data_IF_461787465897
#
_entry.id   IF_461787465897
#
_cell.length_a   1.000
_cell.length_b   1.000
_cell.length_c   1.000
_cell.angle_alpha   90.00
_cell.angle_beta   90.00
_cell.angle_gamma   90.00
#
_symmetry.space_group_name_H-M   'P 1'
#
loop_
_entity.id
_entity.type
_entity.pdbx_description
1 polymer ?
#
# COMPACT_ATOMS: atom_id res chain seq x y z
N UNK A 1 0.62 21.35 -2.09
CA UNK A 1 0.93 20.87 -0.94
C UNK A 1 2.31 19.39 -0.82
N UNK A 2 3.10 20.60 0.49
CA UNK A 2 4.20 19.48 0.32
C UNK A 2 4.06 17.94 1.67
N UNK A 3 2.78 18.61 2.10
CA UNK A 3 2.39 17.59 3.39
C UNK A 3 1.00 16.89 3.32
N UNK A 4 1.58 15.71 3.99
CA UNK A 4 -0.32 15.40 4.04
C UNK A 4 -0.07 14.93 5.74
N UNK A 5 -1.39 15.26 6.04
CA UNK A 5 -2.05 14.35 7.53
C UNK A 5 -1.61 13.11 7.45
N UNK A 6 -1.07 12.45 9.00
CA UNK A 6 -1.54 10.89 8.61
C UNK A 6 -1.76 10.50 10.14
N UNK A 7 -2.35 9.86 9.76
CA UNK A 7 -3.17 8.91 11.10
C UNK A 7 -2.87 7.81 11.53
N UNK A 8 -2.23 6.84 13.01
CA UNK A 8 -2.12 5.94 13.02
C UNK A 8 -3.03 4.93 13.31
N UNK A 9 -3.14 4.01 12.02
CA UNK A 9 -4.46 2.88 12.28
C UNK A 9 -3.59 1.73 12.05
N UNK A 10 -4.52 1.29 13.57
CA UNK A 10 -3.82 0.08 13.55
C UNK A 10 -4.95 -1.17 14.16
N UNK A 11 -6.29 -0.36 13.94
CA UNK A 11 -7.48 -1.13 14.08
C UNK A 11 -8.51 -1.55 13.23
N UNK A 12 -8.29 -0.73 11.86
CA UNK A 12 -9.31 -1.00 10.82
C UNK A 12 -9.56 -2.27 10.38
N UNK A 13 -10.62 -2.83 10.17
CA UNK A 13 -10.84 -4.11 9.73
C UNK A 13 -10.84 -4.28 8.05
N UNK A 14 -10.31 -3.78 7.54
CA UNK A 14 -10.25 -3.63 6.22
C UNK A 14 -9.52 -3.83 5.16
N UNK A 15 -9.50 -3.63 3.79
CA UNK A 15 -8.36 -3.89 2.89
C UNK A 15 -7.95 -2.28 2.57
N UNK A 16 -6.99 -1.62 2.84
CA UNK A 16 -6.43 -0.18 2.38
C UNK A 16 -5.25 -0.99 0.92
N UNK A 17 -4.72 0.30 0.56
CA UNK A 17 -3.99 0.05 -0.92
C UNK A 17 -2.87 0.64 -0.44
N UNK A 18 -1.86 -0.07 -0.65
CA UNK A 18 -0.53 0.36 -0.90
C UNK A 18 -0.46 1.46 -1.89
N UNK A 19 0.19 2.83 -2.46
CA UNK A 19 0.44 3.38 -3.49
C UNK A 19 1.74 3.60 -3.85
N UNK A 20 1.65 3.93 -5.55
CA UNK A 20 2.98 3.80 -5.77
C UNK A 20 3.01 4.65 -7.20
N UNK A 21 4.20 5.33 -7.37
CA UNK A 21 3.90 6.18 -8.82
C UNK A 21 4.75 5.63 -9.82
N UNK A 22 4.63 6.19 -10.75
CA UNK A 22 5.47 5.19 -12.09
C UNK A 22 6.97 6.07 -12.04
N UNK A 23 7.00 7.12 -11.53
CA UNK A 23 9.16 7.51 -11.44
C UNK A 23 9.72 7.69 -10.16
N UNK A 24 10.61 7.72 -10.14
CA UNK A 24 11.29 8.66 -8.33
C UNK A 24 10.80 9.96 -8.44
N UNK A 25 10.87 10.29 -9.53
CA UNK A 25 10.81 12.06 -9.09
C UNK A 25 10.08 12.99 -9.68
N UNK A 26 9.47 13.81 -9.42
CA UNK A 26 7.76 14.67 -10.05
C UNK A 26 6.83 14.64 -9.53
N UNK A 27 5.86 15.17 -10.47
CA UNK A 27 4.77 15.19 -9.61
C UNK A 27 3.54 14.41 -10.99
N UNK A 28 3.37 13.21 -9.81
CA UNK A 28 3.33 12.07 -10.47
C UNK A 28 1.63 11.37 -10.02
N UNK A 29 0.92 10.81 -10.53
CA UNK A 29 -0.66 10.60 -9.97
C UNK A 29 0.02 9.53 -9.22
N UNK A 30 -0.68 8.72 -8.10
CA UNK A 30 -0.59 7.96 -7.06
C UNK A 30 -1.58 6.55 -8.09
N UNK A 31 -1.08 5.36 -8.00
CA UNK A 31 -2.08 4.24 -8.20
C UNK A 31 -1.93 3.12 -6.77
N UNK A 32 -3.10 2.52 -7.12
CA UNK A 32 -3.09 1.81 -6.30
C UNK A 32 -3.35 0.00 -7.09
N UNK A 33 -3.32 -1.03 -6.57
CA UNK A 33 -3.69 -2.44 -7.25
C UNK A 33 -4.59 -3.06 -6.53
N UNK A 34 -6.04 -2.90 -6.38
CA UNK A 34 -6.82 -3.30 -5.77
C UNK A 34 -6.90 -5.17 -5.75
N UNK A 35 -6.52 -5.41 -6.59
CA UNK A 35 -6.97 -6.79 -6.44
C UNK A 35 -5.39 -7.72 -6.43
N UNK A 36 -3.81 -6.99 -6.28
CA UNK A 36 -3.13 -7.34 -6.24
C UNK A 36 -1.97 -7.50 -5.07
N UNK A 37 -2.11 -5.84 -4.21
CA UNK A 37 -1.73 -5.50 -2.80
C UNK A 37 -2.67 -4.82 -2.22
N UNK A 38 -2.38 -5.37 -1.32
CA UNK A 38 -3.88 -5.02 -0.07
C UNK A 38 -2.79 -5.14 1.33
N UNK A 39 -3.42 -4.29 2.45
CA UNK A 39 -2.86 -4.27 3.76
C UNK A 39 -3.87 -4.31 4.46
N UNK A 40 -4.51 -4.83 5.38
CA UNK A 40 -5.28 -5.29 6.87
C UNK A 40 -4.67 -4.82 8.08
N UNK A 41 -5.16 -3.27 8.27
CA UNK A 41 -4.69 -3.00 9.90
C UNK A 41 -4.57 -3.44 11.06
N UNK A 42 -6.03 -4.26 10.86
CA UNK A 42 -6.36 -4.72 12.09
C UNK A 42 -5.59 -6.02 12.53
N UNK A 43 -5.30 -6.46 11.18
CA UNK A 43 -4.41 -8.16 11.31
C UNK A 43 -3.00 -8.27 10.90
N UNK A 44 -2.62 -6.67 10.53
CA UNK A 44 -1.56 -6.90 9.78
C UNK A 44 -1.11 -7.75 8.66
N UNK A 45 -1.93 -7.95 8.08
CA UNK A 45 -1.90 -9.00 6.45
C UNK A 45 -1.64 -8.09 5.82
N UNK A 46 -0.51 -8.21 4.99
CA UNK A 46 -0.19 -7.59 3.41
C UNK A 46 0.07 -8.71 2.55
N UNK A 47 -1.21 -8.84 1.79
CA UNK A 47 -1.84 -9.27 0.97
C UNK A 47 -1.24 -8.94 -0.62
N UNK A 48 -0.15 -9.88 -1.34
CA UNK A 48 0.48 -10.07 -2.45
C UNK A 48 -0.02 -11.17 -3.14
N UNK A 49 -0.47 -11.08 -4.47
CA UNK A 49 -0.64 -12.19 -5.21
C UNK A 49 0.19 -13.10 -6.33
N UNK A 50 1.22 -11.98 -6.34
CA UNK A 50 2.22 -12.57 -6.95
C UNK A 50 3.82 -13.04 -5.84
N UNK A 51 3.34 -12.83 -5.04
CA UNK A 51 4.51 -13.14 -3.87
C UNK A 51 5.06 -11.74 -3.72
N UNK A 52 6.28 -11.73 -3.13
CA UNK A 52 7.50 -11.07 -2.91
C UNK A 52 8.44 -10.95 -3.62
N UNK A 53 9.13 -10.12 -4.18
CA UNK A 53 10.05 -9.99 -5.26
C UNK A 53 11.09 -10.70 -4.56
N UNK A 54 12.23 -11.54 -5.20
CA UNK A 54 13.56 -11.61 -4.26
C UNK A 54 13.26 -11.84 -3.23
N UNK A 55 12.61 -12.43 -2.57
CA UNK A 55 11.61 -13.17 -1.35
C UNK A 55 10.98 -14.39 -1.54
N UNK A 56 11.42 -15.36 -0.50
CA UNK A 56 11.27 -16.40 -0.20
C UNK A 56 10.12 -16.57 1.08
N UNK A 57 8.88 -16.69 0.78
CA UNK A 57 7.86 -16.50 1.76
C UNK A 57 7.25 -18.00 1.76
#
# INVERSE_FOLDING_TARGET
>A
AANIGITDDTTTNADYYPTWVTNTTGNLPAKVSSTKLKFNPSTGVLTTTGGIGGGAF
#
